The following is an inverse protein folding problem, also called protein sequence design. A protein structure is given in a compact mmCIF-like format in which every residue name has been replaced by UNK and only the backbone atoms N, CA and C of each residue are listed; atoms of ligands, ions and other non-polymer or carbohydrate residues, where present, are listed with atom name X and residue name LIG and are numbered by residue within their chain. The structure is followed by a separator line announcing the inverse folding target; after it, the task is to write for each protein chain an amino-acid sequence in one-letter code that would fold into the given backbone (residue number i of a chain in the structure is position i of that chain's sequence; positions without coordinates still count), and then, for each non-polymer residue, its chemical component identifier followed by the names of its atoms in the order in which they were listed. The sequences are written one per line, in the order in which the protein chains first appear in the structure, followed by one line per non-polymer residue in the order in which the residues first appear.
data_IF_199482309846
#
_entry.id   IF_199482309846
#
_cell.length_a   1.000
_cell.length_b   1.000
_cell.length_c   1.000
_cell.angle_alpha   90.00
_cell.angle_beta   90.00
_cell.angle_gamma   90.00
#
_symmetry.space_group_name_H-M   'P 1'
#
loop_
_entity.id
_entity.type
_entity.pdbx_description
1 polymer ?
#
# COMPACT_ATOMS: atom_id res chain seq x y z
N UNK A 1 19.67 -25.35 -7.00
CA UNK A 1 20.25 -26.22 -6.01
C UNK A 1 21.72 -25.94 -5.40
N UNK A 2 22.01 -25.04 -4.34
CA UNK A 2 23.65 -25.09 -4.05
C UNK A 2 24.20 -26.39 -3.39
N UNK A 3 25.31 -26.74 -4.18
CA UNK A 3 26.09 -27.38 -3.43
C UNK A 3 26.63 -27.66 -2.39
N UNK A 4 26.08 -28.96 -1.14
CA UNK A 4 26.87 -28.82 -0.17
C UNK A 4 28.19 -28.51 0.64
N UNK A 5 29.52 -29.10 -0.54
CA UNK A 5 30.90 -28.58 -0.28
C UNK A 5 30.85 -27.09 -0.58
N UNK A 6 29.57 -26.17 -0.91
CA UNK A 6 29.63 -24.98 -1.16
C UNK A 6 29.51 -24.15 0.45
N UNK A 7 28.21 -25.10 0.40
CA UNK A 7 27.19 -24.31 1.73
C UNK A 7 27.99 -24.42 3.42
N UNK A 8 29.18 -25.76 3.21
CA UNK A 8 29.96 -25.55 4.07
C UNK A 8 30.94 -24.60 4.79
N UNK A 9 31.41 -23.86 3.84
CA UNK A 9 31.91 -22.43 4.00
C UNK A 9 31.17 -21.40 3.77
N UNK A 10 30.16 -21.37 3.77
CA UNK A 10 29.07 -20.08 3.84
C UNK A 10 27.75 -20.56 4.88
N UNK A 11 27.55 -19.41 5.84
CA UNK A 11 26.54 -19.39 6.76
C UNK A 11 25.48 -18.58 5.97
N UNK A 12 24.14 -19.27 5.68
CA UNK A 12 23.31 -18.70 5.14
C UNK A 12 21.92 -18.41 6.29
N UNK A 13 21.40 -17.11 6.23
CA UNK A 13 20.69 -16.45 6.69
C UNK A 13 19.41 -16.02 6.13
N UNK A 14 18.05 -17.05 6.67
CA UNK A 14 16.87 -16.86 5.98
C UNK A 14 16.19 -15.56 6.57
N UNK A 15 15.61 -14.71 5.92
CA UNK A 15 15.00 -13.78 6.07
C UNK A 15 13.44 -14.07 5.44
N UNK A 16 12.35 -13.92 6.38
CA UNK A 16 11.25 -13.97 6.01
C UNK A 16 10.53 -12.32 5.71
N UNK A 17 9.46 -12.13 4.82
CA UNK A 17 8.88 -10.87 5.21
C UNK A 17 8.47 -10.76 6.46
N UNK A 18 8.27 -9.43 6.67
CA UNK A 18 7.70 -8.97 8.15
C UNK A 18 5.98 -8.91 7.99
N UNK A 19 5.91 -9.73 9.19
CA UNK A 19 4.05 -9.73 9.11
C UNK A 19 3.49 -8.80 9.35
N UNK A 20 1.95 -8.50 9.52
CA UNK A 20 1.36 -7.50 9.08
C UNK A 20 1.59 -6.73 10.33
N UNK A 21 2.00 -6.98 12.04
CA UNK A 21 2.45 -6.20 12.96
C UNK A 21 3.54 -5.31 12.59
N UNK A 22 4.55 -5.79 12.07
CA UNK A 22 5.53 -5.44 12.07
C UNK A 22 5.40 -4.42 10.79
N UNK A 23 4.88 -4.86 10.01
CA UNK A 23 4.41 -3.66 8.45
C UNK A 23 3.90 -2.76 9.47
N UNK A 24 2.63 -2.28 10.19
CA UNK A 24 2.61 -1.39 11.01
C UNK A 24 3.33 -0.76 11.72
N UNK A 25 4.08 -1.41 12.25
CA UNK A 25 4.84 -0.56 12.93
C UNK A 25 6.44 0.31 11.82
N UNK A 26 6.61 -0.78 11.35
CA UNK A 26 8.03 0.13 9.93
C UNK A 26 6.77 1.14 9.25
N UNK A 27 5.65 1.11 8.80
CA UNK A 27 5.14 1.90 8.11
C UNK A 27 3.89 3.05 8.78
N UNK A 28 3.62 2.71 10.08
CA UNK A 28 3.46 3.85 11.02
C UNK A 28 3.96 4.79 11.26
N UNK A 29 5.37 4.18 11.71
CA UNK A 29 6.45 5.44 11.79
C UNK A 29 6.56 6.27 10.68
N UNK A 30 7.21 5.78 9.42
CA UNK A 30 7.21 6.51 7.93
C UNK A 30 5.46 7.36 7.60
N UNK A 31 4.61 7.20 7.80
CA UNK A 31 3.77 7.72 7.80
C UNK A 31 3.00 9.21 8.69
N UNK A 32 3.53 8.63 9.66
CA UNK A 32 3.65 10.03 10.70
C UNK A 32 4.69 10.95 10.11
N UNK A 33 6.05 10.82 9.99
CA UNK A 33 6.80 11.27 9.38
C UNK A 33 6.44 12.31 8.16
N UNK A 34 5.67 11.38 7.19
CA UNK A 34 4.91 12.31 6.06
C UNK A 34 3.91 13.21 6.48
N UNK A 35 3.08 12.86 7.22
CA UNK A 35 2.30 13.96 7.47
C UNK A 35 2.56 14.59 8.18
N UNK A 36 3.71 15.20 8.91
CA UNK A 36 3.87 16.62 9.35
C UNK A 36 4.41 17.75 8.39
N UNK A 37 4.40 17.24 7.21
CA UNK A 37 4.12 17.87 6.17
C UNK A 37 2.83 18.93 5.82
N UNK A 38 1.77 17.98 6.22
CA UNK A 38 0.02 19.17 6.08
C UNK A 38 -0.18 18.29 7.43
N UNK A 39 -0.13 19.69 8.30
CA UNK A 39 -0.34 19.38 9.90
C UNK A 39 -1.64 18.43 10.26
N UNK A 40 -2.41 19.38 9.42
CA UNK A 40 -4.57 19.06 9.97
C UNK A 40 -4.32 16.70 9.79
N UNK A 41 -3.43 16.52 9.05
CA UNK A 41 -4.02 15.22 8.42
C UNK A 41 -3.16 14.17 9.54
N UNK A 42 -2.09 14.58 10.55
CA UNK A 42 -1.45 14.17 11.60
C UNK A 42 -2.24 12.96 12.55
N UNK A 43 -3.64 13.01 12.51
CA UNK A 43 -4.19 12.17 13.14
C UNK A 43 -4.82 11.17 12.32
N UNK A 44 -4.46 11.39 11.31
CA UNK A 44 -4.46 10.10 10.45
C UNK A 44 -3.38 9.43 9.86
N UNK A 45 -2.58 9.20 10.39
CA UNK A 45 -1.52 8.19 10.33
C UNK A 45 -1.52 6.87 10.81
N UNK A 46 -2.38 6.77 11.56
CA UNK A 46 -2.85 5.21 11.92
C UNK A 46 -3.91 4.90 11.06
N UNK A 47 -5.04 5.24 10.79
CA UNK A 47 -5.77 4.98 10.10
C UNK A 47 -5.22 4.75 7.95
N UNK A 48 -4.62 5.30 7.91
CA UNK A 48 -3.87 5.66 6.79
C UNK A 48 -2.83 3.96 6.82
N UNK A 49 -1.83 3.93 8.03
CA UNK A 49 -1.74 2.78 7.76
C UNK A 49 -1.79 1.22 8.07
N UNK A 50 -2.82 1.02 8.68
CA UNK A 50 -3.66 0.22 8.48
C UNK A 50 -4.30 0.02 7.57
N UNK A 51 -5.09 0.99 6.75
CA UNK A 51 -5.33 0.38 5.39
C UNK A 51 -4.26 0.16 4.44
N UNK A 52 -3.04 0.91 4.13
CA UNK A 52 -2.45 -0.03 3.66
C UNK A 52 -1.47 -1.38 4.17
N UNK A 53 -1.74 -1.55 5.79
CA UNK A 53 -1.28 -3.05 5.75
C UNK A 53 -2.18 -3.92 5.38
N UNK A 54 -3.11 -3.78 5.51
CA UNK A 54 -4.36 -4.33 5.12
C UNK A 54 -4.66 -4.79 3.69
N UNK A 55 -4.99 -3.44 2.46
CA UNK A 55 -5.08 -3.80 1.46
C UNK A 55 -3.65 -4.51 0.70
N UNK A 56 -2.30 -4.26 1.18
CA UNK A 56 -1.14 -5.27 0.97
C UNK A 56 -1.25 -6.17 1.22
N UNK A 57 -2.01 -6.59 2.90
CA UNK A 57 -2.03 -7.93 3.08
C UNK A 57 -2.90 -9.16 1.87
N UNK A 58 -4.23 -8.59 1.77
CA UNK A 58 -5.34 -8.68 0.81
C UNK A 58 -4.80 -9.16 -0.32
N UNK A 59 -4.12 -8.24 -1.17
CA UNK A 59 -3.43 -8.21 -1.98
C UNK A 59 -2.26 -9.74 -2.67
N UNK A 60 -1.23 -9.17 -1.58
CA UNK A 60 -0.34 -10.60 -1.47
C UNK A 60 -0.83 -11.65 -1.15
N UNK A 61 -2.06 -12.42 -0.96
CA UNK A 61 -2.54 -13.54 -0.48
C UNK A 61 -3.67 -13.96 -1.53
N UNK A 62 -3.67 -12.79 -2.41
CA UNK A 62 -4.87 -12.87 -3.49
C UNK A 62 -3.67 -13.23 -5.19
N UNK A 63 -2.77 -12.53 -5.22
CA UNK A 63 -2.13 -12.44 -6.79
C UNK A 63 -0.76 -13.34 -5.86
N UNK A 64 -0.67 -14.38 -6.57
CA UNK A 64 0.57 -15.36 -6.38
C UNK A 64 1.05 -15.72 -7.79
N UNK A 65 2.64 -16.19 -7.56
CA UNK A 65 3.22 -16.66 -8.56
C UNK A 65 2.62 -17.72 -9.40
N UNK A 66 1.81 -18.32 -8.63
CA UNK A 66 0.83 -19.69 -9.49
C UNK A 66 0.38 -19.26 -10.53
N UNK A 67 -0.42 -18.36 -10.37
CA UNK A 67 -1.38 -17.66 -11.23
C UNK A 67 -0.77 -16.50 -12.36
N UNK A 68 0.33 -15.75 -12.12
CA UNK A 68 1.35 -14.94 -13.12
C UNK A 68 2.93 -14.84 -12.34
N UNK A 69 3.61 -15.31 -12.96
CA UNK A 69 5.09 -15.28 -13.12
C UNK A 69 5.51 -14.18 -12.03
N UNK A 70 5.00 -12.80 -12.33
CA UNK A 70 4.98 -11.56 -11.96
C UNK A 70 4.23 -10.71 -10.89
N UNK A 71 3.17 -11.76 -10.49
CA UNK A 71 2.85 -11.58 -9.17
C UNK A 71 3.43 -11.71 -8.13
N UNK A 72 4.49 -10.44 -7.71
CA UNK A 72 5.71 -10.35 -6.50
C UNK A 72 5.22 -9.81 -5.66
N UNK A 73 4.53 -9.38 -4.55
CA UNK A 73 4.30 -8.40 -3.43
C UNK A 73 5.66 -8.29 -2.80
N UNK A 74 6.36 -7.62 -2.05
CA UNK A 74 7.00 -7.19 -1.18
C UNK A 74 7.16 -5.89 -0.63
N UNK A 75 7.90 -5.36 0.48
CA UNK A 75 7.75 -4.08 1.77
C UNK A 75 7.98 -3.33 0.46
N UNK A 76 8.73 -3.62 -0.96
CA UNK A 76 8.90 -2.56 -2.13
C UNK A 76 8.29 -1.83 -2.14
N UNK A 77 6.77 -2.67 -2.47
CA UNK A 77 5.83 -1.81 -3.04
C UNK A 77 5.01 -0.81 -2.07
N UNK A 78 5.08 -1.48 0.05
CA UNK A 78 4.87 -0.29 0.36
C UNK A 78 5.73 1.07 0.80
N UNK A 79 6.72 0.73 0.58
CA UNK A 79 8.11 1.77 0.49
C UNK A 79 7.79 2.48 -0.66
N UNK A 80 7.55 2.07 -2.35
CA UNK A 80 7.17 3.41 -3.37
C UNK A 80 5.70 4.10 -2.62
N UNK A 81 4.89 3.40 -1.87
CA UNK A 81 3.01 3.88 -1.78
C UNK A 81 3.27 4.89 -0.87
N UNK A 82 4.14 4.94 -0.09
CA UNK A 82 4.10 6.14 0.80
C UNK A 82 5.01 6.98 0.15
N UNK A 83 6.02 6.77 -0.49
CA UNK A 83 6.92 7.73 -1.67
C UNK A 83 5.61 8.38 -2.29
N UNK A 84 5.32 7.78 -3.15
CA UNK A 84 4.13 8.59 -4.01
C UNK A 84 3.47 9.30 -3.19
N UNK A 85 2.46 8.76 -1.90
CA UNK A 85 1.78 9.40 -1.50
C UNK A 85 2.50 10.85 -0.82
N UNK A 86 3.99 10.91 -0.70
CA UNK A 86 4.59 11.64 0.27
C UNK A 86 4.84 13.47 -0.67
N UNK A 87 5.02 12.56 -2.58
CA UNK A 87 5.45 13.49 -3.63
C UNK A 87 4.31 14.41 -3.68
N UNK A 88 2.74 14.02 -3.61
CA UNK A 88 1.78 14.71 -4.07
C UNK A 88 0.82 15.38 -3.08
N UNK A 89 2.05 15.01 -1.59
CA UNK A 89 1.68 16.23 -0.41
C UNK A 89 2.32 17.21 -0.19
N UNK A 90 3.86 17.00 -0.61
CA UNK A 90 4.50 17.97 -0.39
C UNK A 90 4.70 19.58 -1.14
N UNK A 91 3.59 19.45 -2.51
CA UNK A 91 3.62 20.64 -2.75
C UNK A 91 2.46 21.42 -2.41
N UNK A 92 1.65 20.64 -1.30
CA UNK A 92 0.41 21.07 -0.49
C UNK A 92 0.78 21.92 0.53
N UNK A 93 0.09 22.95 1.13
CA UNK A 93 0.41 23.44 2.34
C UNK A 93 -1.41 23.11 3.37
N UNK A 94 -2.38 22.55 2.82
CA UNK A 94 -3.45 21.69 3.37
C UNK A 94 -3.91 21.05 2.19
N UNK A 95 -4.92 19.92 2.58
CA UNK A 95 -5.48 18.99 2.27
C UNK A 95 -6.57 18.56 2.91
N UNK A 96 -8.00 18.10 2.17
CA UNK A 96 -8.66 17.44 2.84
C UNK A 96 -8.97 15.73 3.03
N UNK A 97 -9.53 15.10 3.99
CA UNK A 97 -9.18 13.75 4.33
C UNK A 97 -9.77 13.16 3.23
N UNK A 98 -10.29 13.04 2.52
CA UNK A 98 -11.05 12.97 1.11
C UNK A 98 -9.67 13.01 0.42
N UNK A 99 -9.20 13.93 0.38
CA UNK A 99 -7.89 14.36 -0.77
C UNK A 99 -6.86 13.49 -0.14
N UNK A 100 -6.64 13.19 1.05
CA UNK A 100 -5.47 12.17 1.64
C UNK A 100 -6.04 10.67 0.90
N UNK A 101 -6.90 10.22 1.20
CA UNK A 101 -7.88 8.83 0.73
C UNK A 101 -7.44 8.73 -0.75
N UNK A 102 -8.03 9.81 -1.73
CA UNK A 102 -7.88 9.90 -3.03
C UNK A 102 -6.62 9.77 -3.12
N UNK A 103 -5.30 10.71 -2.64
CA UNK A 103 -4.26 10.17 -3.29
C UNK A 103 -3.81 8.26 -2.76
N UNK A 104 -4.24 8.38 -1.21
CA UNK A 104 -3.91 6.87 -1.68
C UNK A 104 -4.22 5.49 -2.06
N UNK A 105 -5.88 5.74 -2.57
CA UNK A 105 -6.25 5.02 -3.55
C UNK A 105 -5.66 4.99 -4.59
N UNK A 106 -5.32 6.28 -5.19
CA UNK A 106 -5.04 6.38 -6.76
C UNK A 106 -3.14 5.74 -6.85
N UNK A 107 -2.29 5.86 -6.45
CA UNK A 107 -1.23 5.38 -5.75
C UNK A 107 -1.81 4.07 -5.36
N UNK A 108 -2.42 3.40 -4.85
CA UNK A 108 -2.92 1.70 -4.75
C UNK A 108 -2.77 1.70 -5.83
N UNK A 109 -3.70 1.66 -6.99
CA UNK A 109 -4.50 1.02 -8.45
C UNK A 109 -3.09 1.48 -9.07
N UNK A 110 -2.51 2.40 -8.96
CA UNK A 110 -0.87 2.09 -9.87
C UNK A 110 0.25 1.32 -9.29
N UNK A 111 0.59 0.78 -7.93
CA UNK A 111 1.40 -0.16 -7.83
C UNK A 111 0.65 -1.30 -7.83
N UNK A 112 -0.50 -1.53 -7.57
CA UNK A 112 -1.03 -3.32 -6.74
C UNK A 112 -1.51 -3.50 -8.15
N UNK A 113 -2.81 -2.48 -9.35
CA UNK A 113 -4.01 -2.99 -10.44
C UNK A 113 -2.63 -2.86 -11.59
N UNK A 114 -1.96 -2.17 -12.03
CA UNK A 114 -1.05 -1.68 -13.13
C UNK A 114 -0.45 -2.96 -13.39
N UNK A 115 -0.27 -4.06 -12.91
CA UNK A 115 0.88 -5.15 -13.05
C UNK A 115 -0.52 -6.54 -13.27
N UNK A 116 -1.90 -6.27 -12.80
CA UNK A 116 -3.08 -7.38 -13.48
C UNK A 116 -2.93 -7.27 -14.62
N UNK A 117 -3.35 -8.64 -15.19
CA UNK A 117 -3.74 -8.90 -16.61
C UNK A 117 -4.99 -9.20 -16.88
N UNK A 118 -6.18 -9.58 -15.53
CA UNK A 118 -7.35 -9.82 -16.35
C UNK A 118 -8.95 -8.88 -15.43
N UNK A 119 -9.53 -8.25 -16.02
CA UNK A 119 -10.14 -7.50 -15.67
C UNK A 119 -10.71 -7.76 -14.82
N UNK A 120 -10.85 -9.30 -14.45
CA UNK A 120 -12.12 -9.08 -12.96
C UNK A 120 -10.82 -8.74 -11.96
N UNK A 121 -9.20 -9.68 -11.93
CA UNK A 121 -8.49 -8.74 -10.89
C UNK A 121 -8.63 -7.36 -10.81
N UNK A 122 -8.58 -6.72 -11.86
CA UNK A 122 -8.29 -5.27 -12.05
C UNK A 122 -9.93 -4.78 -10.87
N UNK A 123 -10.71 -5.32 -11.47
CA UNK A 123 -12.03 -4.89 -10.73
C UNK A 123 -12.08 -5.40 -9.51
N UNK A 124 -11.30 -6.46 -9.26
CA UNK A 124 -11.16 -7.08 -7.41
C UNK A 124 -10.81 -6.03 -7.01
N UNK A 125 -9.60 -4.89 -7.16
CA UNK A 125 -9.00 -4.48 -6.82
C UNK A 125 -9.52 -3.00 -6.45
N UNK A 126 -10.51 -2.26 -7.19
CA UNK A 126 -10.89 -1.13 -6.87
C UNK A 126 -11.94 -1.71 -6.19
N UNK A 127 -12.75 -2.88 -5.71
CA UNK A 127 -13.64 -2.82 -5.27
C UNK A 127 -12.86 -3.20 -3.62
N UNK A 128 -11.97 -3.52 -3.53
CA UNK A 128 -11.41 -3.74 -2.22
C UNK A 128 -10.33 -2.41 -1.56
N UNK A 129 -10.21 -1.61 -2.50
CA UNK A 129 -10.02 -0.16 -2.47
C UNK A 129 -10.90 0.66 -1.79
N UNK A 130 -11.90 0.74 -2.34
CA UNK A 130 -13.44 1.42 -1.79
C UNK A 130 -14.08 0.67 -0.40
N UNK A 131 -13.51 -0.40 -0.41
CA UNK A 131 -14.07 -1.44 1.39
C UNK A 131 -13.47 -1.20 2.13
N UNK A 132 -11.88 -0.67 1.54
CA UNK A 132 -10.88 -0.69 2.90
C UNK A 132 -10.22 0.44 3.29
N UNK A 133 -11.18 2.02 2.32
CA UNK A 133 -11.00 3.30 2.66
C UNK A 133 -12.64 3.15 3.54
N UNK A 134 -13.15 3.08 2.91
CA UNK A 134 -14.57 3.11 3.85
C UNK A 134 -14.19 2.72 5.62
N UNK A 135 -13.69 1.23 5.63
CA UNK A 135 -13.46 0.51 6.85
C UNK A 135 -12.64 1.85 8.12
N UNK A 136 -11.59 2.45 7.19
CA UNK A 136 -10.73 2.50 7.64
C UNK A 136 -10.82 4.55 8.06
N UNK A 137 -11.65 5.09 7.19
CA UNK A 137 -12.19 6.50 7.38
C UNK A 137 -14.11 6.89 6.94
N UNK A 138 -14.59 6.10 8.36
CA UNK A 138 -15.66 5.85 8.17
C UNK A 138 -16.59 7.33 8.21
N UNK A 139 -16.15 8.38 8.13
CA UNK A 139 -16.72 9.78 8.38
C UNK A 139 -16.61 10.70 6.72
N UNK A 140 -15.86 9.86 5.68
CA UNK A 140 -15.42 10.85 4.72
C UNK A 140 -16.71 10.52 3.36
N UNK A 141 -16.96 11.81 2.74
CA UNK A 141 -17.45 11.72 1.57
C UNK A 141 -16.96 10.60 0.39
N UNK A 142 -17.76 9.62 0.09
CA UNK A 142 -17.37 8.52 -0.75
C UNK A 142 -17.51 8.93 -2.20
N UNK A 143 -18.36 10.42 -2.32
CA UNK A 143 -18.55 10.61 -3.96
C UNK A 143 -17.05 11.90 -4.04
N UNK A 144 -16.50 12.27 -3.09
CA UNK A 144 -15.15 12.89 -3.14
C UNK A 144 -14.26 12.29 -2.93
N UNK A 145 -13.78 11.38 -2.09
CA UNK A 145 -12.75 10.64 -2.20
C UNK A 145 -12.34 9.18 -2.85
N UNK A 146 -13.54 8.81 -3.66
CA UNK A 146 -13.19 7.75 -4.99
C UNK A 146 -13.86 7.77 -5.70
N UNK A 147 -15.03 8.99 -6.25
CA UNK A 147 -15.17 8.83 -7.79
C UNK A 147 -13.97 9.26 -8.37
N UNK A 148 -14.42 7.97 -9.59
CA UNK A 148 -13.94 8.22 -10.46
C UNK A 148 -13.93 8.82 -11.62
N UNK A 149 -12.35 9.01 -12.08
CA UNK A 149 -11.30 8.30 -12.20
C UNK A 149 -10.59 9.16 -11.47
N UNK A 150 -9.74 8.42 -10.53
CA UNK A 150 -9.24 8.74 -9.66
C UNK A 150 -8.06 9.59 -9.98
N UNK A 151 -7.15 9.69 -11.00
CA UNK A 151 -6.25 10.39 -11.36
C UNK A 151 -5.53 9.83 -12.71
N UNK A 152 -5.88 10.38 -13.40
CA UNK A 152 -4.65 9.83 -14.90
C UNK A 152 -3.26 10.97 -15.07
#
# INVERSE_FOLDING_TARGET
MFFRSFLRHVPVVYVDYPGPMSLGQIYGTFNRAMLRVVPNLRAYADPLTNAMVEFYTMSQSRFTVDMQPHYIYSPREMTRWVRGIYEALKPLESLSVEGLVRVWAHEALRLFQDRLVLDEERAWTEENIDTVALKHFPNIDKQEALKRPIFR
#
